data_IF_045928073507
#
_entry.id   IF_045928073507
#
_cell.length_a   1.000
_cell.length_b   1.000
_cell.length_c   1.000
_cell.angle_alpha   90.00
_cell.angle_beta   90.00
_cell.angle_gamma   90.00
#
_symmetry.space_group_name_H-M   'P 1'
#
loop_
_entity.id
_entity.type
_entity.pdbx_description
1 polymer ?
#
# COMPACT_ATOMS: atom_id res chain seq x y z
N UNK A 1 22.23 18.06 -21.00
CA UNK A 1 22.57 19.41 -20.06
C UNK A 1 21.14 19.97 -19.82
N UNK A 2 20.67 20.50 -18.50
CA UNK A 2 19.26 21.78 -18.76
C UNK A 2 19.52 23.02 -19.47
N UNK A 3 20.52 23.13 -18.93
CA UNK A 3 21.47 24.95 -19.28
C UNK A 3 21.73 24.91 -21.20
N UNK A 4 21.32 25.83 -21.52
CA UNK A 4 21.93 26.16 -22.80
C UNK A 4 23.69 26.39 -22.60
N UNK A 5 24.81 25.85 -23.31
CA UNK A 5 25.78 25.96 -23.82
C UNK A 5 26.58 27.12 -23.15
N UNK A 6 26.25 28.11 -24.08
CA UNK A 6 26.65 29.10 -24.22
C UNK A 6 26.49 29.78 -22.77
N UNK A 7 25.20 29.48 -21.81
CA UNK A 7 24.72 29.90 -20.76
C UNK A 7 26.04 29.55 -19.71
N UNK A 8 26.23 28.15 -19.49
CA UNK A 8 27.30 27.06 -18.97
C UNK A 8 28.40 28.34 -18.98
N UNK A 9 28.96 28.23 -20.31
CA UNK A 9 30.11 28.99 -20.49
C UNK A 9 30.27 30.23 -19.85
N UNK A 10 29.10 31.42 -20.26
CA UNK A 10 29.53 32.87 -19.37
C UNK A 10 29.44 32.21 -18.03
N UNK A 11 28.16 32.08 -17.46
CA UNK A 11 28.25 31.51 -15.77
C UNK A 11 30.05 31.24 -15.58
N UNK A 12 30.35 30.50 -15.85
CA UNK A 12 31.53 29.86 -15.54
C UNK A 12 32.96 30.51 -15.86
N UNK A 13 32.66 31.50 -16.63
CA UNK A 13 34.01 32.83 -17.40
C UNK A 13 33.97 33.54 -16.03
N UNK A 14 32.52 33.92 -15.33
CA UNK A 14 32.48 35.23 -14.50
C UNK A 14 32.83 34.59 -13.21
N UNK A 15 32.73 33.60 -12.89
CA UNK A 15 32.72 33.01 -11.27
C UNK A 15 34.40 33.33 -10.98
N UNK A 16 34.48 34.06 -10.04
CA UNK A 16 35.24 33.82 -8.86
C UNK A 16 35.94 33.06 -8.24
N UNK A 17 35.34 32.03 -8.16
CA UNK A 17 35.58 30.77 -7.34
C UNK A 17 34.98 29.62 -8.55
N UNK A 18 36.17 29.67 -9.33
CA UNK A 18 36.29 28.42 -10.28
C UNK A 18 35.34 26.92 -10.10
N UNK A 19 36.15 26.23 -8.74
CA UNK A 19 35.47 25.21 -8.45
C UNK A 19 34.48 25.42 -7.40
N UNK A 20 33.70 26.40 -6.97
CA UNK A 20 32.53 26.22 -6.26
C UNK A 20 31.32 26.65 -7.84
N UNK A 21 31.85 27.00 -8.58
CA UNK A 21 30.34 27.21 -9.82
C UNK A 21 30.65 26.18 -10.50
N UNK A 22 31.60 25.02 -10.57
CA UNK A 22 31.84 23.96 -11.25
C UNK A 22 30.72 23.54 -10.62
N UNK A 23 30.78 23.07 -9.32
CA UNK A 23 29.54 22.55 -8.44
C UNK A 23 28.00 22.98 -8.53
N UNK A 24 27.96 24.34 -8.44
CA UNK A 24 26.61 24.96 -8.63
C UNK A 24 26.19 24.91 -10.29
N UNK A 25 26.87 24.62 -11.15
CA UNK A 25 26.71 24.09 -12.44
C UNK A 25 26.02 22.65 -12.82
N UNK A 26 26.75 21.76 -12.23
CA UNK A 26 26.42 20.37 -12.13
C UNK A 26 24.98 20.21 -11.41
N UNK A 27 24.64 21.15 -10.11
CA UNK A 27 23.56 20.64 -9.71
C UNK A 27 22.12 21.87 -9.90
N UNK A 28 22.77 22.61 -11.19
CA UNK A 28 21.70 23.28 -11.98
C UNK A 28 21.34 22.18 -13.40
N UNK A 29 22.56 21.32 -14.11
CA UNK A 29 22.07 20.28 -14.36
C UNK A 29 22.04 19.08 -14.25
N UNK A 30 21.49 19.19 -12.83
CA UNK A 30 21.16 17.74 -12.85
C UNK A 30 22.62 16.46 -13.25
N UNK A 31 23.76 16.77 -13.23
CA UNK A 31 24.76 15.92 -13.18
C UNK A 31 25.93 15.63 -12.45
N UNK A 32 26.23 14.93 -12.52
CA UNK A 32 27.37 14.74 -11.16
C UNK A 32 28.84 15.69 -11.78
N UNK A 33 29.21 16.45 -10.57
CA UNK A 33 30.26 17.47 -10.47
C UNK A 33 31.22 16.84 -11.29
N UNK A 34 31.63 15.59 -11.68
CA UNK A 34 33.14 15.33 -12.39
C UNK A 34 32.52 15.44 -13.95
N UNK A 35 31.48 14.93 -13.95
CA UNK A 35 30.85 15.08 -15.52
C UNK A 35 30.71 16.54 -15.92
N UNK A 36 30.21 17.71 -15.21
CA UNK A 36 30.35 18.59 -14.82
C UNK A 36 32.04 19.38 -15.75
N UNK A 37 32.84 18.76 -14.70
CA UNK A 37 34.37 19.08 -14.95
C UNK A 37 34.73 18.40 -16.22
N UNK A 38 34.09 17.39 -16.41
CA UNK A 38 34.55 17.01 -18.16
C UNK A 38 34.27 17.89 -19.34
N UNK A 39 33.14 18.25 -19.27
CA UNK A 39 32.83 18.61 -20.02
C UNK A 39 32.86 20.25 -20.63
N UNK A 40 33.15 21.30 -19.46
CA UNK A 40 34.29 22.37 -18.99
C UNK A 40 35.40 21.86 -19.63
N UNK A 41 36.53 20.58 -19.55
CA UNK A 41 37.63 20.62 -20.24
C UNK A 41 37.49 20.97 -21.66
N UNK A 42 36.12 19.75 -22.08
CA UNK A 42 35.69 19.82 -23.41
C UNK A 42 35.62 20.80 -24.54
N UNK A 43 34.77 21.89 -23.89
CA UNK A 43 34.97 23.51 -24.73
C UNK A 43 35.66 24.33 -23.94
N UNK A 44 36.79 23.75 -23.65
CA UNK A 44 38.09 24.76 -23.84
C UNK A 44 38.51 25.43 -22.45
N UNK A 45 37.93 24.96 -21.50
CA UNK A 45 38.15 25.95 -20.15
C UNK A 45 38.96 25.40 -19.39
N UNK A 46 39.41 25.88 -18.07
CA UNK A 46 40.49 25.62 -17.38
C UNK A 46 39.84 24.74 -15.86
N UNK A 47 40.07 23.69 -15.89
CA UNK A 47 39.26 23.50 -14.54
C UNK A 47 40.67 22.86 -13.64
N UNK A 48 40.58 22.90 -12.12
CA UNK A 48 41.40 22.31 -11.36
C UNK A 48 41.61 21.10 -11.69
N UNK A 49 42.39 20.27 -11.90
CA UNK A 49 42.87 18.79 -12.05
C UNK A 49 42.06 17.63 -10.93
N UNK A 50 42.33 18.46 -9.54
CA UNK A 50 40.98 18.24 -8.27
C UNK A 50 39.59 17.81 -8.92
N UNK A 51 38.98 18.50 -9.36
CA UNK A 51 37.83 18.27 -9.92
C UNK A 51 37.81 16.96 -10.89
N UNK A 52 38.55 16.78 -12.07
CA UNK A 52 38.92 15.58 -12.41
C UNK A 52 39.19 14.29 -11.68
N UNK A 53 39.98 14.49 -10.69
CA UNK A 53 40.10 13.30 -10.14
C UNK A 53 39.09 13.35 -8.91
N UNK A 54 38.50 11.34 -9.25
CA UNK A 54 38.02 10.80 -8.98
C UNK A 54 37.94 10.97 -6.96
N UNK A 55 36.93 12.01 -6.52
CA UNK A 55 37.13 11.94 -5.06
C UNK A 55 36.62 10.41 -4.96
N UNK A 56 37.28 9.85 -4.14
CA UNK A 56 37.03 8.57 -3.34
C UNK A 56 35.74 8.59 -2.96
N UNK A 57 34.38 8.08 -4.08
CA UNK A 57 33.32 8.08 -3.46
C UNK A 57 33.04 7.28 -2.21
N UNK A 58 32.84 7.98 -1.01
CA UNK A 58 33.11 6.91 -0.08
C UNK A 58 31.94 5.66 -0.36
N UNK A 59 32.85 4.79 -0.55
CA UNK A 59 32.64 3.40 -0.44
C UNK A 59 30.47 3.34 0.32
N UNK A 60 29.66 3.31 -0.85
CA UNK A 60 28.24 3.28 -0.24
C UNK A 60 28.40 2.44 1.07
N UNK A 61 27.94 2.53 1.98
CA UNK A 61 27.80 2.01 3.19
C UNK A 61 26.94 1.27 2.63
N UNK A 62 27.52 -0.25 2.98
CA UNK A 62 26.80 -1.42 2.86
C UNK A 62 25.04 -1.54 2.88
N UNK A 63 24.27 -1.70 2.45
CA UNK A 63 23.45 -1.82 2.64
C UNK A 63 22.78 -2.29 3.57
N UNK A 64 22.12 -1.59 4.47
CA UNK A 64 21.81 -1.53 5.88
C UNK A 64 21.13 -3.20 5.63
N UNK A 65 21.64 -4.20 6.41
CA UNK A 65 21.20 -5.72 6.23
C UNK A 65 19.19 -5.51 6.11
N UNK A 66 18.92 -5.59 4.91
CA UNK A 66 17.08 -6.01 4.75
C UNK A 66 16.85 -6.85 6.33
N UNK A 67 15.55 -5.81 6.58
CA UNK A 67 15.10 -6.12 8.03
C UNK A 67 14.63 -7.54 7.65
N UNK A 68 15.53 -8.57 8.73
CA UNK A 68 15.17 -10.11 8.67
C UNK A 68 13.53 -10.22 8.56
N UNK A 69 12.91 -10.67 7.46
CA UNK A 69 11.38 -11.13 7.43
C UNK A 69 11.05 -11.91 8.71
N UNK A 70 11.87 -12.91 9.35
CA UNK A 70 11.72 -13.79 10.25
C UNK A 70 11.74 -12.77 11.81
N UNK A 71 11.79 -11.25 11.59
CA UNK A 71 11.22 -10.34 12.86
C UNK A 71 10.03 -10.68 13.36
N UNK A 72 8.88 -11.07 12.50
CA UNK A 72 7.60 -11.83 12.52
C UNK A 72 7.63 -13.03 12.39
N UNK A 73 7.02 -13.74 13.67
CA UNK A 73 6.27 -15.23 13.28
C UNK A 73 4.92 -14.83 12.93
N UNK A 74 5.04 -14.83 11.54
CA UNK A 74 3.88 -15.52 11.13
C UNK A 74 3.63 -15.93 10.21
N UNK A 75 4.72 -17.15 9.53
CA UNK A 75 4.67 -18.13 8.69
C UNK A 75 3.50 -19.06 9.26
N UNK A 76 2.79 -19.65 8.49
CA UNK A 76 1.66 -20.45 8.49
C UNK A 76 0.15 -20.03 8.75
N UNK A 77 0.45 -18.70 9.39
CA UNK A 77 -0.97 -17.79 9.80
C UNK A 77 -1.90 -17.67 8.44
N UNK A 78 -3.30 -17.54 8.30
CA UNK A 78 -4.11 -17.15 7.60
C UNK A 78 -4.11 -15.73 7.07
N UNK A 79 -3.70 -15.70 5.72
CA UNK A 79 -3.73 -14.21 4.89
C UNK A 79 -5.25 -13.88 4.92
N UNK A 80 -5.69 -12.72 5.95
CA UNK A 80 -7.08 -12.04 5.68
C UNK A 80 -6.95 -11.39 4.31
N UNK A 81 -5.93 -11.03 4.35
CA UNK A 81 -6.24 -10.11 3.20
C UNK A 81 -6.95 -10.91 1.80
N UNK A 82 -6.82 -12.03 1.58
CA UNK A 82 -7.40 -12.62 0.48
C UNK A 82 -8.63 -12.89 0.50
N UNK A 83 -9.26 -12.54 1.55
CA UNK A 83 -10.88 -12.68 1.92
C UNK A 83 -11.56 -11.61 0.85
N UNK A 84 -12.53 -11.76 0.13
CA UNK A 84 -12.76 -10.90 -0.63
C UNK A 84 -13.89 -9.79 0.62
N UNK A 85 -13.09 -8.77 0.86
CA UNK A 85 -13.75 -7.55 1.49
C UNK A 85 -15.06 -7.48 1.72
N UNK A 86 -15.82 -7.60 0.17
CA UNK A 86 -17.10 -7.31 0.27
C UNK A 86 -18.54 -7.86 1.19
N UNK A 87 -17.73 -9.42 1.79
CA UNK A 87 -18.52 -10.40 2.84
C UNK A 87 -18.49 -9.63 3.96
N UNK A 88 -17.29 -9.03 4.47
CA UNK A 88 -17.12 -8.42 5.46
C UNK A 88 -18.48 -7.30 6.12
N UNK A 89 -18.29 -6.37 4.92
CA UNK A 89 -19.46 -5.96 5.07
C UNK A 89 -20.51 -5.93 4.95
N UNK A 90 -20.91 -6.64 4.45
CA UNK A 90 -22.24 -7.62 4.38
C UNK A 90 -22.75 -8.21 5.05
N UNK A 91 -21.62 -9.01 6.05
CA UNK A 91 -21.93 -9.15 7.46
C UNK A 91 -22.21 -8.67 8.32
N UNK A 92 -21.03 -6.93 8.36
CA UNK A 92 -21.37 -5.89 9.02
C UNK A 92 -22.90 -5.49 9.13
N UNK A 93 -23.61 -5.35 7.84
CA UNK A 93 -24.45 -4.78 7.68
C UNK A 93 -25.96 -5.44 8.23
N UNK A 94 -25.67 -6.88 8.54
CA UNK A 94 -26.45 -7.50 8.68
C UNK A 94 -26.62 -7.87 10.33
N UNK A 95 -25.28 -7.39 10.82
CA UNK A 95 -25.18 -7.44 12.45
C UNK A 95 -25.65 -6.18 13.21
N UNK A 96 -25.68 -4.91 12.26
CA UNK A 96 -25.75 -3.46 12.62
C UNK A 96 -27.38 -3.72 12.80
N UNK A 97 -28.05 -3.95 11.23
CA UNK A 97 -29.59 -4.33 11.53
C UNK A 97 -29.74 -5.51 12.89
N UNK A 98 -29.34 -6.74 12.91
CA UNK A 98 -29.84 -7.28 14.09
C UNK A 98 -29.57 -6.80 15.91
N UNK A 99 -28.65 -6.11 15.67
CA UNK A 99 -28.52 -5.20 17.21
C UNK A 99 -29.11 -4.15 17.45
N UNK A 100 -29.77 -3.13 16.64
CA UNK A 100 -30.85 -2.34 15.98
C UNK A 100 -32.07 -2.61 16.72
N UNK A 101 -32.30 -4.07 16.72
CA UNK A 101 -33.37 -4.58 16.59
C UNK A 101 -33.42 -5.75 18.12
N UNK A 102 -32.66 -6.10 18.12
CA UNK A 102 -32.66 -7.08 19.45
C UNK A 102 -31.84 -6.29 20.93
N UNK A 103 -31.53 -5.03 20.15
CA UNK A 103 -30.52 -4.63 21.62
C UNK A 103 -29.30 -4.77 22.32
N UNK A 104 -28.89 -5.96 21.73
CA UNK A 104 -28.26 -7.08 22.31
C UNK A 104 -26.91 -7.37 21.19
N UNK A 105 -25.86 -6.98 20.82
CA UNK A 105 -24.80 -7.37 20.25
C UNK A 105 -24.44 -8.78 20.03
N UNK A 106 -25.02 -9.19 21.57
CA UNK A 106 -24.18 -10.80 21.58
C UNK A 106 -25.55 -11.73 21.91
N UNK A 107 -26.56 -11.39 21.34
CA UNK A 107 -28.10 -12.07 21.58
C UNK A 107 -27.78 -13.50 20.63
N UNK A 108 -27.14 -13.35 19.34
CA UNK A 108 -26.63 -14.63 18.61
C UNK A 108 -26.04 -15.13 19.08
N UNK A 109 -25.28 -15.63 20.14
CA UNK A 109 -24.74 -16.48 20.75
C UNK A 109 -25.07 -17.39 21.51
N UNK A 110 -26.64 -17.01 21.86
CA UNK A 110 -27.86 -17.67 22.95
C UNK A 110 -29.07 -18.54 22.35
N UNK A 111 -28.76 -18.19 20.76
CA UNK A 111 -30.04 -18.81 19.30
C UNK A 111 -29.09 -20.18 19.23
N UNK A 112 -30.25 -20.93 19.61
CA UNK A 112 -29.48 -22.62 18.60
C UNK A 112 -29.38 -22.52 17.62
N UNK A 113 -27.89 -22.75 17.01
CA UNK A 113 -27.36 -22.95 15.68
C UNK A 113 -28.44 -23.98 14.51
N UNK A 114 -29.73 -24.48 15.37
CA UNK A 114 -30.24 -25.25 14.01
C UNK A 114 -31.22 -23.78 13.37
N UNK A 115 -31.53 -23.10 14.09
CA UNK A 115 -32.04 -21.44 13.88
C UNK A 115 -31.34 -20.98 12.65
N UNK A 116 -30.33 -20.82 12.88
CA UNK A 116 -29.06 -20.50 11.93
C UNK A 116 -28.85 -21.19 10.94
N UNK A 117 -28.66 -22.23 10.61
CA UNK A 117 -28.79 -23.37 9.40
C UNK A 117 -30.17 -23.21 8.65
N UNK A 118 -31.11 -23.28 9.61
CA UNK A 118 -32.76 -22.89 9.12
C UNK A 118 -32.78 -21.77 7.99
N UNK A 119 -32.00 -20.24 8.77
CA UNK A 119 -31.98 -19.14 8.44
C UNK A 119 -31.50 -19.17 6.72
N UNK A 120 -30.17 -19.95 7.36
CA UNK A 120 -29.22 -19.83 5.88
C UNK A 120 -29.65 -20.07 4.38
N UNK A 121 -30.63 -21.67 4.79
CA UNK A 121 -30.93 -22.49 3.77
C UNK A 121 -32.30 -21.47 3.54
N UNK A 122 -32.96 -20.65 4.03
CA UNK A 122 -34.30 -20.12 3.62
C UNK A 122 -33.52 -19.12 2.74
N UNK A 123 -32.76 -18.33 3.25
CA UNK A 123 -31.89 -17.04 2.41
C UNK A 123 -31.16 -17.61 1.02
N UNK A 124 -30.58 -18.52 1.51
CA UNK A 124 -30.05 -19.36 0.20
C UNK A 124 -30.98 -19.48 -0.85
N UNK A 125 -32.25 -20.17 -0.85
CA UNK A 125 -33.21 -19.96 -2.03
C UNK A 125 -34.08 -19.31 -2.26
N UNK A 126 -33.74 -17.99 -1.34
CA UNK A 126 -34.23 -16.67 -2.54
C UNK A 126 -33.31 -16.53 -2.91
N UNK A 127 -31.89 -16.13 -2.71
CA UNK A 127 -30.88 -15.90 -3.53
C UNK A 127 -30.84 -16.29 -4.64
N UNK A 128 -31.29 -18.15 -5.09
CA UNK A 128 -31.29 -18.71 -6.32
C UNK A 128 -32.23 -18.21 -6.54
N UNK A 129 -33.56 -18.23 -6.59
CA UNK A 129 -34.92 -17.71 -6.93
C UNK A 129 -34.45 -16.28 -7.21
N UNK A 130 -34.05 -15.44 -7.24
CA UNK A 130 -33.67 -14.04 -7.51
C UNK A 130 -32.25 -13.28 -6.31
N UNK A 131 -31.51 -13.02 -7.48
CA UNK A 131 -29.99 -13.09 -7.10
C UNK A 131 -29.65 -11.60 -6.23
N UNK A 132 -30.59 -10.70 -6.92
CA UNK A 132 -30.63 -9.01 -6.78
C UNK A 132 -32.03 -9.24 -5.12
N UNK A 133 -31.87 -10.34 -5.45
CA UNK A 133 -33.50 -10.07 -3.96
C UNK A 133 -33.19 -9.52 -3.04
N UNK A 134 -34.05 -8.68 -1.63
CA UNK A 134 -34.11 -8.31 -0.41
C UNK A 134 -34.85 -9.13 0.74
N UNK A 135 -34.54 -9.19 1.35
CA UNK A 135 -35.26 -9.41 2.55
C UNK A 135 -36.29 -8.48 3.19
N UNK A 136 -37.64 -8.63 3.24
CA UNK A 136 -38.49 -7.38 3.12
C UNK A 136 -38.59 -6.82 4.57
N UNK A 137 -38.18 -7.48 5.55
CA UNK A 137 -37.86 -7.01 7.02
C UNK A 137 -37.00 -6.28 7.01
N UNK A 138 -35.83 -6.27 6.60
CA UNK A 138 -34.65 -5.64 6.56
C UNK A 138 -34.37 -4.62 5.71
N UNK A 139 -34.20 -5.15 4.08
CA UNK A 139 -34.15 -4.40 3.36
C UNK A 139 -32.79 -4.69 2.90
N UNK A 140 -32.07 -5.46 3.34
CA UNK A 140 -31.04 -6.24 2.95
C UNK A 140 -30.90 -7.37 1.72
N UNK A 141 -29.59 -7.56 1.29
CA UNK A 141 -30.05 -8.85 0.56
C UNK A 141 -29.74 -10.09 1.01
N UNK A 142 -30.51 -11.29 0.43
CA UNK A 142 -30.66 -12.31 1.11
C UNK A 142 -29.47 -13.06 0.92
N UNK A 143 -28.06 -12.91 0.18
CA UNK A 143 -26.93 -13.50 0.40
C UNK A 143 -26.06 -13.07 1.48
N UNK A 144 -26.50 -11.93 1.73
CA UNK A 144 -25.69 -11.04 2.83
C UNK A 144 -26.44 -11.72 4.11
N UNK A 145 -27.46 -11.88 4.58
CA UNK A 145 -27.97 -12.80 5.38
C UNK A 145 -27.53 -14.02 5.12
N UNK A 146 -27.16 -14.74 4.18
CA UNK A 146 -27.20 -16.21 3.75
C UNK A 146 -25.46 -16.28 4.83
N UNK A 147 -24.37 -15.02 4.56
CA UNK A 147 -23.02 -14.87 4.87
C UNK A 147 -23.23 -14.97 5.92
N UNK A 148 -23.83 -13.65 6.57
CA UNK A 148 -24.63 -13.61 8.12
C UNK A 148 -24.30 -14.82 9.12
N UNK A 149 -25.14 -15.72 8.38
CA UNK A 149 -25.50 -17.11 9.35
C UNK A 149 -24.25 -18.01 9.53
N UNK A 150 -23.50 -17.86 8.13
CA UNK A 150 -22.66 -19.11 7.93
C UNK A 150 -21.43 -18.54 9.01
N UNK A 151 -21.62 -17.18 9.23
CA UNK A 151 -20.43 -16.43 10.20
C UNK A 151 -20.92 -17.37 11.58
N UNK A 152 -21.49 -16.99 11.81
CA UNK A 152 -22.37 -17.49 13.01
C UNK A 152 -22.02 -18.92 13.87
N UNK A 153 -22.39 -19.48 12.28
CA UNK A 153 -22.47 -21.48 12.38
C UNK A 153 -20.85 -21.50 12.52
N UNK A 154 -19.82 -21.24 11.69
CA UNK A 154 -18.48 -20.53 11.80
C UNK A 154 -18.05 -20.31 13.32
N UNK A 155 -18.62 -19.68 13.82
CA UNK A 155 -18.05 -19.53 15.56
C UNK A 155 -18.34 -20.14 16.36
N UNK A 156 -20.03 -21.07 16.24
CA UNK A 156 -20.02 -21.58 17.00
C UNK A 156 -19.38 -22.87 17.44
N UNK A 157 -19.22 -23.49 15.83
CA UNK A 157 -18.68 -24.44 16.20
C UNK A 157 -17.16 -24.56 16.11
N UNK A 158 -16.35 -23.29 16.54
CA UNK A 158 -14.94 -23.23 16.94
C UNK A 158 -15.09 -23.25 18.35
N UNK A 159 -16.22 -23.07 18.81
CA UNK A 159 -16.24 -23.34 20.59
C UNK A 159 -16.64 -24.88 20.75
N UNK A 160 -17.45 -25.85 20.14
CA UNK A 160 -17.27 -27.32 20.69
C UNK A 160 -15.86 -27.76 20.59
#
# INVERSE_FOLDING_TARGET
MIMDDGEIIREYNAAKKKKDMAQTLADLNCVPKKEMAQWLVEHGLEVDKRMLSAGKIPAAAPPAPEPSQEAKADAGKPRLTLVPMQILFDIAAIREYGNAKYHDPENWKQVEPERYREAAFRHFLRYIDDPAGVDEESGLKHLAHLACNIAFLCEMEKQS
#
